data_IF_552581905852
#
_entry.id   IF_552581905852
#
_cell.length_a   1.000
_cell.length_b   1.000
_cell.length_c   1.000
_cell.angle_alpha   90.00
_cell.angle_beta   90.00
_cell.angle_gamma   90.00
#
_symmetry.space_group_name_H-M   'P 1'
#
loop_
_entity.id
_entity.type
_entity.pdbx_description
1 polymer ?
#
# COMPACT_ATOMS: atom_id res chain seq x y z
N UNK A 1 -22.36 18.95 6.33
CA UNK A 1 -21.70 18.11 5.13
C UNK A 1 -20.85 17.24 5.56
N UNK A 2 -20.76 15.97 5.77
CA UNK A 2 -19.74 14.60 6.32
C UNK A 2 -18.99 14.52 4.77
N UNK A 3 -17.49 14.72 4.55
CA UNK A 3 -17.05 14.35 3.82
C UNK A 3 -16.16 13.11 4.31
N UNK A 4 -16.29 12.00 3.45
CA UNK A 4 -15.74 10.82 3.43
C UNK A 4 -13.97 11.14 3.59
N UNK A 5 -13.24 10.31 3.68
CA UNK A 5 -12.18 10.00 3.84
C UNK A 5 -11.73 8.76 3.26
N UNK A 6 -10.24 8.50 2.68
CA UNK A 6 -9.76 7.52 2.80
C UNK A 6 -8.55 7.55 2.90
N UNK A 7 -8.02 6.76 3.30
CA UNK A 7 -5.97 6.65 3.41
C UNK A 7 -5.67 5.69 2.66
N UNK A 8 -4.78 5.70 1.91
CA UNK A 8 -3.77 4.86 0.76
C UNK A 8 -2.61 4.75 1.88
N UNK A 9 -2.11 3.22 2.69
CA UNK A 9 -0.66 3.18 3.03
C UNK A 9 -0.29 2.10 2.06
N UNK A 10 1.47 2.95 2.07
CA UNK A 10 1.88 2.11 1.42
C UNK A 10 3.46 1.74 2.07
N UNK A 11 3.39 0.14 2.40
CA UNK A 11 4.40 -0.27 2.92
C UNK A 11 5.70 -1.03 2.88
N UNK A 12 6.94 -1.04 2.64
CA UNK A 12 7.83 -1.40 2.67
C UNK A 12 8.73 -1.81 3.49
N UNK A 13 8.92 -3.44 3.21
CA UNK A 13 9.76 -4.14 4.31
C UNK A 13 11.20 -4.29 3.51
N UNK A 14 12.18 -3.60 4.04
CA UNK A 14 13.79 -3.26 3.60
C UNK A 14 14.28 -5.17 3.34
N UNK A 15 15.16 -5.31 2.74
CA UNK A 15 16.36 -6.71 3.26
C UNK A 15 16.76 -6.77 4.59
N UNK A 16 16.99 -5.65 4.85
CA UNK A 16 17.48 -5.50 6.54
C UNK A 16 16.21 -5.64 7.61
N UNK A 17 15.32 -5.75 7.25
CA UNK A 17 14.18 -6.32 8.29
C UNK A 17 13.35 -4.87 8.66
N UNK A 18 13.82 -3.57 8.05
CA UNK A 18 13.35 -2.37 8.43
C UNK A 18 11.78 -2.00 7.80
N UNK A 19 10.86 -1.47 8.12
CA UNK A 19 9.88 -1.59 7.66
C UNK A 19 9.38 0.30 7.35
N UNK A 20 9.13 0.31 6.28
CA UNK A 20 9.06 2.03 5.75
C UNK A 20 7.41 2.63 5.41
N UNK A 21 6.77 2.97 6.00
CA UNK A 21 5.22 3.57 5.47
C UNK A 21 4.83 4.70 5.15
N UNK A 22 3.64 4.98 4.12
CA UNK A 22 3.58 5.96 3.78
C UNK A 22 2.28 6.08 3.92
N UNK A 23 1.67 7.44 4.59
CA UNK A 23 -0.05 7.24 4.25
C UNK A 23 -0.22 8.48 3.84
N UNK A 24 -1.17 8.58 2.90
CA UNK A 24 -2.04 9.43 2.03
C UNK A 24 -3.07 9.59 2.41
N UNK A 25 -3.55 10.67 2.61
CA UNK A 25 -5.29 11.05 2.72
C UNK A 25 -6.16 12.03 1.32
N UNK A 26 -7.29 10.77 1.32
CA UNK A 26 -8.08 11.31 -0.06
C UNK A 26 -9.11 11.61 0.27
N UNK A 27 -10.48 12.27 0.05
CA UNK A 27 -11.58 12.84 0.44
C UNK A 27 -12.39 12.28 -0.61
N UNK A 28 -11.94 11.76 -1.97
CA UNK A 28 -12.33 11.17 -3.17
C UNK A 28 -11.78 9.88 -3.25
N UNK A 29 -12.94 9.09 -3.72
CA UNK A 29 -12.69 7.55 -3.50
C UNK A 29 -11.79 6.89 -5.14
N UNK A 30 -12.04 7.71 -6.17
CA UNK A 30 -11.69 7.62 -7.36
C UNK A 30 -9.93 7.80 -7.19
N UNK A 31 -9.88 8.78 -6.66
CA UNK A 31 -8.35 9.28 -6.47
C UNK A 31 -7.16 8.73 -5.52
N UNK A 32 -8.21 7.92 -4.20
CA UNK A 32 -7.47 7.24 -3.55
C UNK A 32 -7.46 5.82 -4.42
N UNK A 33 -8.18 5.68 -5.01
CA UNK A 33 -7.95 4.14 -5.82
C UNK A 33 -6.92 4.10 -6.97
N UNK A 34 -6.71 5.43 -7.17
CA UNK A 34 -5.46 5.97 -8.37
C UNK A 34 -4.26 5.75 -8.05
N UNK A 35 -3.98 6.38 -6.26
CA UNK A 35 -2.81 6.70 -5.56
C UNK A 35 -2.37 4.86 -5.74
N UNK A 36 -3.64 3.73 -4.77
CA UNK A 36 -3.41 2.78 -5.10
C UNK A 36 -2.91 2.35 -5.65
N UNK A 37 -3.72 2.31 -7.26
CA UNK A 37 -2.66 1.19 -8.46
C UNK A 37 -1.77 1.66 -8.78
N UNK A 38 -1.68 3.12 -8.33
CA UNK A 38 0.12 3.62 -9.10
C UNK A 38 1.14 2.98 -7.87
N UNK A 39 0.45 2.74 -6.67
CA UNK A 39 1.89 2.32 -6.17
C UNK A 39 1.77 0.44 -6.46
N UNK A 40 0.87 -0.17 -6.64
CA UNK A 40 1.00 -1.62 -7.01
C UNK A 40 1.86 -1.38 -8.61
N UNK A 41 1.22 0.23 -9.48
CA UNK A 41 2.43 -0.78 -10.58
C UNK A 41 3.65 -0.70 -10.57
N UNK A 42 4.42 0.36 -9.79
CA UNK A 42 5.83 0.36 -9.27
C UNK A 42 6.13 -0.98 -8.26
N UNK A 43 5.51 -1.11 -7.36
CA UNK A 43 5.61 -2.47 -6.77
C UNK A 43 5.37 -3.62 -7.57
N UNK A 44 4.87 -3.52 -8.67
CA UNK A 44 5.13 -5.03 -9.54
C UNK A 44 6.09 -5.15 -10.19
N UNK A 45 7.03 -4.00 -9.89
CA UNK A 45 8.29 -4.67 -11.17
C UNK A 45 9.64 -3.83 -10.10
N UNK A 46 8.91 -3.57 -8.35
CA UNK A 46 10.11 -3.33 -7.45
C UNK A 46 11.05 -4.42 -7.03
N UNK A 47 11.74 -4.13 -6.35
CA UNK A 47 13.43 -4.83 -5.90
C UNK A 47 13.15 -5.09 -4.57
N UNK A 48 12.26 -4.05 -3.78
CA UNK A 48 11.68 -4.74 -2.59
C UNK A 48 11.01 -5.66 -1.92
N UNK A 49 11.78 -6.41 -1.04
CA UNK A 49 11.06 -7.70 -0.84
C UNK A 49 10.06 -7.68 -0.43
N UNK A 50 9.23 -6.65 -0.28
CA UNK A 50 7.98 -6.78 0.51
C UNK A 50 7.41 -5.60 0.60
N UNK A 51 6.02 -5.04 -0.73
CA UNK A 51 5.71 -3.91 -1.08
C UNK A 51 4.29 -3.93 -1.44
N UNK A 52 3.81 -3.16 -0.13
CA UNK A 52 2.36 -3.53 0.37
C UNK A 52 1.28 -2.24 -0.02
N UNK A 53 0.10 -2.16 -0.51
CA UNK A 53 -0.37 -1.02 -0.64
C UNK A 53 -1.85 -1.36 0.02
N UNK A 54 -2.25 -1.08 0.63
CA UNK A 54 -3.82 -0.80 1.39
C UNK A 54 -4.62 0.56 1.16
N UNK A 55 -6.06 0.39 0.95
CA UNK A 55 -7.17 1.65 1.20
C UNK A 55 -7.83 1.57 2.48
N UNK A 56 -7.90 2.26 3.34
CA UNK A 56 -8.61 2.46 4.28
C UNK A 56 -9.96 3.65 4.59
N UNK A 57 -11.25 3.22 4.69
CA UNK A 57 -11.68 4.20 4.85
C UNK A 57 -11.61 5.18 6.40
N UNK A 58 -12.28 6.03 6.57
CA UNK A 58 -11.95 6.92 7.47
C UNK A 58 -12.16 6.14 8.51
N UNK A 59 -13.50 5.48 9.03
CA UNK A 59 -13.17 4.59 10.38
C UNK A 59 -12.28 2.91 10.30
N UNK A 60 -11.16 3.04 9.70
CA UNK A 60 -10.08 1.83 9.37
C UNK A 60 -10.87 0.94 9.04
N UNK A 61 -11.80 0.59 7.97
CA UNK A 61 -12.45 -0.70 7.52
C UNK A 61 -11.09 -0.45 6.12
N UNK A 62 -11.29 -1.97 5.98
CA UNK A 62 -10.16 -2.58 5.22
C UNK A 62 -10.96 -2.22 3.65
N UNK A 63 -10.47 -1.39 2.63
CA UNK A 63 -11.70 -1.39 0.98
C UNK A 63 -10.09 -2.35 0.46
N UNK A 64 -9.55 -2.30 -0.06
CA UNK A 64 -8.52 -2.80 -0.83
C UNK A 64 -7.13 -2.83 -0.41
N UNK A 65 -6.85 -4.41 -0.96
CA UNK A 65 -5.18 -4.32 -0.16
C UNK A 65 -4.74 -5.36 -1.45
N UNK A 66 -3.18 -5.14 -1.38
CA UNK A 66 -2.30 -6.23 -1.86
C UNK A 66 -0.77 -6.22 -1.40
N UNK A 67 -0.66 -7.20 -1.71
CA UNK A 67 1.00 -7.24 -1.63
C UNK A 67 1.71 -8.04 -3.04
N UNK A 68 2.83 -7.41 -3.25
CA UNK A 68 3.84 -8.12 -3.81
C UNK A 68 5.26 -8.65 -2.74
N UNK A 69 5.47 -9.78 -3.06
CA UNK A 69 6.63 -10.31 -2.42
C UNK A 69 7.57 -10.89 -3.44
N UNK A 70 9.09 -9.81 -3.17
CA UNK A 70 9.89 -10.26 -3.93
C UNK A 70 11.13 -10.62 -3.39
N UNK A 71 10.65 -11.05 -2.28
CA UNK A 71 11.90 -11.97 -1.45
C UNK A 71 12.14 -13.42 -2.19
N UNK A 72 13.33 -13.37 -2.06
CA UNK A 72 14.08 -15.07 -2.58
C UNK A 72 13.58 -15.92 -1.63
N UNK A 73 13.01 -16.63 -1.51
CA UNK A 73 12.78 -17.55 -0.35
C UNK A 73 14.16 -18.67 -0.63
N UNK A 74 14.50 -19.17 0.37
CA UNK A 74 15.39 -19.79 0.64
C UNK A 74 15.34 -21.65 1.15
N UNK A 75 15.62 -22.18 0.17
CA UNK A 75 14.82 -23.43 0.01
C UNK A 75 16.19 -24.40 1.11
N UNK A 76 15.51 -24.80 2.36
CA UNK A 76 16.51 -25.54 3.16
C UNK A 76 16.64 -26.40 2.68
#
# INVERSE_FOLDING_TARGET
>A
MIVKGYLVVEMQKQSDGTIAQITTTYTDRNTAEQKYHEILSYAAVSTIPIHTAVILSEEGNLIKKECYRHEVETEE
#
